data_IF_288168285513
#
_entry.id   IF_288168285513
#
_cell.length_a   1.000
_cell.length_b   1.000
_cell.length_c   1.000
_cell.angle_alpha   90.00
_cell.angle_beta   90.00
_cell.angle_gamma   90.00
#
_symmetry.space_group_name_H-M   'P 1'
#
loop_
_entity.id
_entity.type
_entity.pdbx_description
1 polymer ?
#
# COMPACT_ATOMS: atom_id res chain seq x y z
N UNK A 1 41.07 -26.68 57.92
CA UNK A 1 39.33 -26.15 57.65
C UNK A 1 38.97 -25.03 58.22
N UNK A 2 38.26 -24.14 56.71
CA UNK A 2 37.80 -23.02 56.04
C UNK A 2 37.62 -22.47 55.12
N UNK A 3 37.23 -22.87 54.30
CA UNK A 3 36.75 -22.85 52.69
C UNK A 3 36.12 -21.55 52.82
N UNK A 4 36.76 -20.62 52.07
CA UNK A 4 36.03 -19.52 51.83
C UNK A 4 35.28 -19.48 50.37
N UNK A 5 33.93 -19.12 50.79
CA UNK A 5 32.85 -19.13 49.77
C UNK A 5 32.85 -17.81 49.17
N UNK A 6 33.18 -17.56 47.72
CA UNK A 6 32.77 -16.36 47.66
C UNK A 6 31.92 -16.55 46.36
N UNK A 7 30.50 -15.79 46.82
CA UNK A 7 29.05 -15.72 46.06
C UNK A 7 29.32 -14.46 45.32
N UNK A 8 28.98 -15.29 44.11
CA UNK A 8 29.21 -14.14 42.62
C UNK A 8 27.57 -14.02 42.94
N UNK A 9 27.46 -12.48 43.23
CA UNK A 9 26.10 -12.37 42.54
C UNK A 9 26.08 -11.82 41.32
N UNK A 10 25.00 -12.99 40.86
CA UNK A 10 24.99 -12.10 39.48
C UNK A 10 23.70 -11.64 39.24
N UNK A 11 24.32 -9.79 38.65
CA UNK A 11 23.25 -8.98 38.18
C UNK A 11 22.42 -9.07 37.27
N UNK A 12 21.06 -9.19 37.32
CA UNK A 12 20.48 -9.95 36.40
C UNK A 12 19.88 -8.20 35.83
N UNK A 13 19.97 -7.72 34.63
CA UNK A 13 19.56 -6.35 34.39
C UNK A 13 18.68 -6.89 33.54
N UNK A 14 17.23 -6.01 34.10
CA UNK A 14 15.88 -5.77 33.61
C UNK A 14 16.03 -5.54 31.93
N UNK A 15 15.75 -5.96 30.80
CA UNK A 15 15.29 -6.04 29.42
C UNK A 15 14.49 -4.81 29.89
N UNK A 16 14.68 -3.48 29.66
CA UNK A 16 13.78 -2.84 29.02
C UNK A 16 13.36 -2.62 27.77
N UNK A 17 11.77 -3.36 27.65
CA UNK A 17 11.50 -3.45 26.43
C UNK A 17 10.93 -2.16 26.18
N UNK A 18 11.39 -1.44 25.42
CA UNK A 18 10.93 -0.45 24.53
C UNK A 18 9.58 -0.36 23.94
N UNK A 19 8.18 -0.60 24.74
CA UNK A 19 7.36 -0.55 23.78
C UNK A 19 7.58 0.80 22.99
N UNK A 20 7.59 0.69 21.77
CA UNK A 20 7.93 1.66 20.90
C UNK A 20 6.27 2.15 20.66
N UNK A 21 5.66 3.13 20.62
CA UNK A 21 4.27 3.61 20.29
C UNK A 21 4.54 3.56 18.77
N UNK A 22 3.58 3.26 18.17
CA UNK A 22 3.50 3.23 17.02
C UNK A 22 3.90 4.90 16.21
N UNK A 23 4.78 5.31 15.37
CA UNK A 23 4.75 6.91 15.27
C UNK A 23 4.02 6.98 13.98
N UNK A 24 3.28 8.43 14.53
CA UNK A 24 2.23 8.48 14.12
C UNK A 24 3.34 9.54 12.70
N UNK A 25 2.77 9.27 11.36
CA UNK A 25 3.93 10.21 10.08
C UNK A 25 2.46 10.21 8.98
N UNK A 26 2.71 11.90 9.11
CA UNK A 26 1.79 12.66 7.85
C UNK A 26 2.19 12.16 6.59
N UNK A 27 3.28 10.98 6.11
CA UNK A 27 3.26 10.79 5.13
C UNK A 27 2.66 9.63 4.39
N UNK A 28 2.13 8.95 5.42
CA UNK A 28 1.16 7.49 5.45
C UNK A 28 -0.33 8.07 4.63
N UNK A 29 -0.16 7.24 3.63
CA UNK A 29 -1.71 7.35 2.73
C UNK A 29 -2.24 5.63 2.70
N UNK A 30 -3.33 5.93 1.79
CA UNK A 30 -4.21 4.51 1.65
C UNK A 30 -3.95 4.50 0.11
N UNK A 31 -3.57 3.47 -0.71
CA UNK A 31 -4.08 2.50 -1.76
C UNK A 31 -5.50 2.10 -1.77
N UNK A 32 -6.56 3.13 -2.21
CA UNK A 32 -7.58 2.25 -2.01
C UNK A 32 -8.31 1.60 -3.13
N UNK A 33 -8.70 0.11 -2.01
CA UNK A 33 -9.94 -0.84 -3.45
C UNK A 33 -10.49 -1.18 -2.60
N UNK A 34 -12.04 -0.56 -3.36
CA UNK A 34 -13.55 -0.72 -3.21
C UNK A 34 -13.70 -2.16 -3.10
N UNK A 35 -13.93 -2.68 -1.61
CA UNK A 35 -14.90 -4.16 -1.79
C UNK A 35 -16.72 -3.76 -1.77
N UNK A 36 -17.22 -3.78 -2.91
CA UNK A 36 -18.84 -3.92 -2.93
C UNK A 36 -18.93 -4.95 -2.19
N UNK A 37 -18.47 -5.94 -2.04
CA UNK A 37 -19.19 -7.31 -0.66
C UNK A 37 -18.85 -6.41 0.76
N UNK A 38 -18.37 -6.17 0.98
CA UNK A 38 -17.98 -4.97 2.61
C UNK A 38 -17.38 -3.69 2.14
N UNK A 39 -18.66 -2.83 2.14
CA UNK A 39 -18.53 -1.66 2.07
C UNK A 39 -18.33 -1.04 3.25
N UNK A 40 -18.78 -1.42 4.24
CA UNK A 40 -18.75 -1.32 5.57
C UNK A 40 -17.48 -1.17 5.78
N UNK A 41 -16.58 -1.80 5.33
CA UNK A 41 -15.24 -2.05 5.92
C UNK A 41 -14.31 -0.66 5.70
N UNK A 42 -14.84 0.34 5.46
CA UNK A 42 -14.67 1.96 4.66
C UNK A 42 -14.20 2.79 5.96
N UNK A 43 -14.91 1.93 6.77
CA UNK A 43 -14.90 3.09 8.34
C UNK A 43 -13.33 2.77 8.93
N UNK A 44 -12.69 1.40 8.82
CA UNK A 44 -11.49 1.62 9.04
C UNK A 44 -10.59 2.71 8.98
N UNK A 45 -10.55 2.85 7.38
CA UNK A 45 -9.63 3.74 6.79
C UNK A 45 -9.51 5.37 7.05
N UNK A 46 -10.54 5.73 7.30
CA UNK A 46 -10.60 6.95 7.86
C UNK A 46 -11.47 7.36 9.42
N UNK A 47 -11.26 6.00 10.25
CA UNK A 47 -11.12 6.45 11.74
C UNK A 47 -10.63 7.46 12.42
N UNK A 48 -10.81 8.57 13.55
CA UNK A 48 -10.66 9.20 14.16
C UNK A 48 -9.09 9.19 14.18
N UNK A 49 -8.80 7.76 14.81
CA UNK A 49 -7.08 7.02 15.12
C UNK A 49 -6.32 6.89 13.98
N UNK A 50 -6.98 6.93 12.66
CA UNK A 50 -6.27 7.07 12.01
C UNK A 50 -5.01 8.03 11.16
N UNK A 51 -3.60 6.90 11.13
CA UNK A 51 -2.49 8.31 10.67
C UNK A 51 -2.68 8.70 8.94
N UNK A 52 -3.83 8.17 8.32
CA UNK A 52 -3.94 8.09 7.18
C UNK A 52 -3.82 9.96 6.84
N UNK A 53 -3.34 10.76 5.96
CA UNK A 53 -3.71 11.88 5.73
C UNK A 53 -3.91 12.03 3.81
N UNK A 54 -3.82 10.97 3.22
CA UNK A 54 -4.31 11.25 1.75
C UNK A 54 -4.27 9.72 1.08
N UNK A 55 -4.79 9.51 -0.37
CA UNK A 55 -5.86 8.78 -0.71
C UNK A 55 -5.81 8.64 -2.32
N UNK A 56 -5.22 7.32 -2.99
CA UNK A 56 -5.66 7.61 -4.41
C UNK A 56 -6.83 5.97 -4.74
N UNK A 57 -7.12 6.09 -5.58
CA UNK A 57 -8.18 4.55 -5.96
C UNK A 57 -7.98 4.30 -7.47
N UNK A 58 -6.64 4.54 -8.44
CA UNK A 58 -6.37 3.99 -9.33
C UNK A 58 -7.50 5.18 -10.61
N UNK A 59 -8.00 5.93 -9.73
CA UNK A 59 -9.19 6.64 -10.87
C UNK A 59 -9.18 8.35 -10.90
N UNK A 60 -9.52 8.47 -11.69
CA UNK A 60 -9.48 10.33 -12.10
C UNK A 60 -10.38 11.04 -10.78
N UNK A 61 -11.10 10.15 -10.39
CA UNK A 61 -12.15 10.37 -9.73
C UNK A 61 -12.43 10.00 -8.06
N UNK A 62 -12.98 10.73 -6.87
CA UNK A 62 -12.30 10.79 -5.31
C UNK A 62 -13.59 8.96 -5.23
N UNK A 63 -13.33 8.68 -4.40
CA UNK A 63 -14.14 7.04 -3.83
C UNK A 63 -15.44 8.21 -3.21
N UNK A 64 -16.50 7.73 -3.68
CA UNK A 64 -17.91 8.41 -2.74
C UNK A 64 -17.71 8.02 -1.41
N UNK A 65 -17.00 6.73 -1.01
CA UNK A 65 -16.87 6.35 0.63
C UNK A 65 -16.02 7.28 0.94
N UNK A 66 -15.34 8.54 0.71
CA UNK A 66 -14.11 9.23 1.10
C UNK A 66 -14.97 10.80 1.11
N UNK A 67 -16.37 10.99 -0.02
CA UNK A 67 -16.83 12.37 -0.15
C UNK A 67 -16.76 13.37 0.61
N UNK A 68 -17.15 12.90 1.84
CA UNK A 68 -17.39 13.67 3.67
C UNK A 68 -16.41 13.63 4.55
N UNK A 69 -14.63 13.39 4.17
CA UNK A 69 -14.13 12.82 4.61
C UNK A 69 -12.75 13.56 4.46
N UNK A 70 -12.47 15.12 5.08
CA UNK A 70 -12.10 16.01 4.73
C UNK A 70 -10.40 15.73 5.19
N UNK A 71 -10.23 14.75 5.96
CA UNK A 71 -9.07 14.59 6.53
C UNK A 71 -7.95 14.04 5.22
N UNK A 72 -8.46 13.28 4.25
CA UNK A 72 -7.86 12.46 3.46
C UNK A 72 -7.99 13.04 1.89
N UNK A 73 -6.62 13.56 1.59
CA UNK A 73 -6.76 14.53 0.63
C UNK A 73 -6.85 13.36 -0.88
N UNK A 74 -7.76 13.58 -1.82
CA UNK A 74 -7.28 12.78 -2.73
C UNK A 74 -6.48 13.31 -3.58
N UNK A 75 -5.51 12.34 -4.26
CA UNK A 75 -4.80 11.83 -4.98
C UNK A 75 -4.91 11.50 -6.15
N UNK A 76 -5.61 11.83 -7.72
CA UNK A 76 -6.00 11.73 -8.94
C UNK A 76 -5.03 11.09 -9.75
N UNK A 77 -5.23 9.45 -10.14
CA UNK A 77 -4.45 9.03 -11.24
C UNK A 77 -4.67 8.89 -12.44
N UNK A 78 -3.85 9.01 -13.82
CA UNK A 78 -4.09 8.50 -14.63
C UNK A 78 -3.65 6.97 -14.86
N UNK A 79 -4.43 6.32 -14.72
CA UNK A 79 -3.93 4.79 -14.55
C UNK A 79 -2.93 4.12 -15.79
N UNK A 80 -4.14 4.01 -16.92
CA UNK A 80 -3.74 3.99 -18.09
C UNK A 80 -4.36 4.57 -19.30
N UNK A 81 -4.22 3.66 -20.74
CA UNK A 81 -4.59 4.25 -22.08
C UNK A 81 -6.21 4.55 -22.00
N UNK A 82 -7.12 3.61 -21.21
CA UNK A 82 -8.46 3.37 -21.75
C UNK A 82 -9.29 4.39 -21.19
N UNK A 83 -8.71 5.33 -20.15
CA UNK A 83 -9.33 6.08 -19.57
C UNK A 83 -8.55 7.73 -19.81
N UNK A 84 -7.81 7.50 -20.72
CA UNK A 84 -7.01 8.85 -20.74
C UNK A 84 -7.23 10.36 -21.35
N UNK A 85 -8.29 10.49 -22.35
CA UNK A 85 -8.86 11.18 -22.69
C UNK A 85 -9.97 12.13 -21.78
N UNK A 86 -10.53 11.56 -20.89
CA UNK A 86 -11.12 12.74 -19.73
C UNK A 86 -10.53 13.18 -18.57
N UNK A 87 -9.18 12.18 -18.32
CA UNK A 87 -8.32 12.61 -16.96
C UNK A 87 -8.35 14.13 -16.94
N UNK A 88 -7.90 14.75 -17.99
CA UNK A 88 -7.66 16.24 -17.40
C UNK A 88 -9.01 16.97 -17.44
N UNK A 89 -9.62 16.66 -17.77
CA UNK A 89 -11.47 17.50 -17.77
C UNK A 89 -11.83 17.53 -16.24
N UNK A 90 -11.70 15.74 -16.06
CA UNK A 90 -11.94 15.67 -14.75
C UNK A 90 -11.01 16.02 -13.41
N UNK A 91 -10.01 16.05 -13.45
CA UNK A 91 -9.03 16.94 -12.60
C UNK A 91 -9.58 18.32 -12.51
N UNK A 92 -9.72 19.14 -13.92
CA UNK A 92 -10.00 20.31 -13.67
C UNK A 92 -11.51 20.91 -13.04
N UNK A 93 -12.17 19.88 -13.74
CA UNK A 93 -13.42 19.86 -13.00
C UNK A 93 -13.70 20.05 -11.52
N UNK A 94 -12.56 18.75 -10.85
CA UNK A 94 -12.90 18.87 -9.72
C UNK A 94 -11.97 20.14 -8.71
N UNK A 95 -10.95 20.54 -9.53
CA UNK A 95 -10.20 22.07 -9.18
C UNK A 95 -11.65 23.57 -9.04
N UNK A 96 -12.05 23.49 -10.24
CA UNK A 96 -13.22 24.46 -10.26
C UNK A 96 -14.22 23.86 -8.91
N UNK A 97 -14.27 23.11 -8.85
CA UNK A 97 -15.48 22.78 -7.71
C UNK A 97 -14.80 23.44 -5.96
N UNK A 98 -13.72 22.86 -6.05
CA UNK A 98 -12.99 23.98 -4.35
C UNK A 98 -12.44 22.96 -3.98
N UNK A 99 -12.20 21.74 -4.65
CA UNK A 99 -11.08 19.99 -4.39
C UNK A 99 -9.95 20.95 -4.29
N UNK A 100 -9.27 20.41 -3.19
CA UNK A 100 -7.77 20.24 -2.95
C UNK A 100 -7.01 19.61 -3.71
N UNK A 101 -6.90 19.71 -5.03
CA UNK A 101 -5.90 18.60 -5.61
C UNK A 101 -4.74 19.13 -5.96
N UNK A 102 -3.46 18.77 -4.78
CA UNK A 102 -1.75 19.51 -4.90
C UNK A 102 -1.63 18.24 -6.13
N UNK A 103 -1.61 17.21 -5.70
CA UNK A 103 -0.72 16.32 -6.41
C UNK A 103 -1.96 15.15 -7.48
N UNK A 104 -1.04 14.75 -8.97
CA UNK A 104 -1.89 13.80 -9.30
C UNK A 104 -0.05 12.68 -9.73
N UNK A 105 -1.05 11.49 -9.70
CA UNK A 105 -0.24 10.22 -10.28
C UNK A 105 -0.08 10.20 -11.93
N UNK A 106 0.97 9.50 -12.35
CA UNK A 106 1.09 8.96 -13.80
C UNK A 106 0.49 7.61 -13.58
N UNK A 107 1.27 7.21 -15.18
CA UNK A 107 0.94 5.63 -15.75
C UNK A 107 0.42 5.01 -14.34
N UNK A 108 -0.09 3.70 -14.10
CA UNK A 108 0.34 2.70 -13.07
C UNK A 108 1.40 1.42 -14.23
N UNK A 109 1.92 1.24 -13.47
CA UNK A 109 2.81 -0.24 -13.80
C UNK A 109 3.10 -0.11 -15.96
N UNK A 110 3.44 0.74 -16.49
CA UNK A 110 3.16 0.97 -17.79
C UNK A 110 4.12 0.20 -18.03
N UNK A 111 4.94 -0.37 -17.83
CA UNK A 111 6.21 -1.58 -17.85
C UNK A 111 5.90 -2.89 -17.56
N UNK A 112 4.66 -3.10 -16.64
CA UNK A 112 4.15 -4.23 -16.36
C UNK A 112 2.88 -4.84 -17.42
N UNK A 113 2.39 -6.03 -17.84
CA UNK A 113 2.13 -6.57 -18.84
C UNK A 113 0.25 -6.38 -17.95
N UNK A 114 -0.52 -5.82 -18.84
CA UNK A 114 -2.42 -5.63 -18.38
C UNK A 114 -2.67 -7.13 -17.68
N UNK A 115 -2.33 -8.49 -18.24
CA UNK A 115 -3.13 -9.66 -17.63
C UNK A 115 -2.68 -9.76 -16.57
N UNK A 116 -1.42 -8.93 -15.53
CA UNK A 116 -0.43 -9.29 -14.00
C UNK A 116 -1.10 -7.47 -13.79
N UNK A 117 -1.86 -6.77 -14.51
CA UNK A 117 -2.69 -5.77 -14.18
C UNK A 117 -2.00 -4.37 -13.79
N UNK A 118 -0.64 -4.53 -14.86
CA UNK A 118 0.30 -3.14 -15.40
C UNK A 118 -0.75 -2.44 -16.35
N UNK A 119 -0.61 -1.42 -16.95
CA UNK A 119 -1.42 -0.73 -17.80
C UNK A 119 -0.35 -0.44 -19.49
N UNK A 120 0.64 -1.62 -19.50
CA UNK A 120 1.07 -1.66 -20.65
C UNK A 120 1.70 -1.01 -21.97
N UNK A 121 2.41 0.05 -21.50
CA UNK A 121 2.03 1.18 -22.31
C UNK A 121 3.68 1.49 -22.68
N UNK A 122 3.85 1.88 -23.77
CA UNK A 122 5.31 2.57 -24.50
C UNK A 122 5.95 3.64 -24.50
N UNK A 123 6.63 3.54 -23.65
CA UNK A 123 7.15 5.27 -23.02
C UNK A 123 7.06 6.37 -23.91
N UNK A 124 7.28 6.42 -25.56
CA UNK A 124 6.59 7.26 -26.20
C UNK A 124 5.24 7.48 -26.28
N UNK A 125 4.43 6.21 -26.01
CA UNK A 125 2.87 6.64 -26.21
C UNK A 125 2.62 7.26 -24.98
N UNK A 126 3.17 6.85 -23.63
CA UNK A 126 3.05 7.72 -22.43
C UNK A 126 3.34 9.17 -23.01
N UNK A 127 4.43 9.52 -23.28
CA UNK A 127 5.00 10.69 -23.56
C UNK A 127 4.18 11.59 -24.07
N UNK A 128 3.41 11.25 -25.43
CA UNK A 128 2.38 11.74 -26.29
C UNK A 128 1.19 12.05 -25.30
N UNK A 129 0.42 11.16 -25.02
CA UNK A 129 -0.60 11.37 -23.46
C UNK A 129 0.02 12.68 -22.26
N UNK A 130 0.59 12.62 -22.06
CA UNK A 130 1.33 13.27 -20.55
C UNK A 130 0.63 14.75 -20.94
N UNK A 131 1.73 14.94 -22.68
CA UNK A 131 1.75 16.19 -23.11
C UNK A 131 0.05 17.08 -23.25
N UNK A 132 -0.52 15.67 -23.18
CA UNK A 132 -2.66 16.45 -23.58
C UNK A 132 -3.47 16.08 -22.41
N UNK A 133 -2.80 15.49 -21.10
CA UNK A 133 -3.74 15.24 -19.87
C UNK A 133 -3.38 15.57 -18.68
N UNK A 134 -1.52 15.55 -18.61
CA UNK A 134 -0.64 15.39 -16.94
C UNK A 134 -0.63 17.44 -17.22
N UNK A 135 0.24 17.51 -18.35
CA UNK A 135 1.38 18.83 -18.51
C UNK A 135 0.34 20.05 -18.21
N UNK A 136 -0.71 20.04 -19.01
CA UNK A 136 -1.75 20.97 -18.29
C UNK A 136 -1.79 21.18 -17.35
N UNK A 137 -2.28 20.21 -16.32
CA UNK A 137 -2.13 20.23 -14.87
C UNK A 137 -1.20 20.93 -14.11
N UNK A 138 0.07 20.49 -14.46
CA UNK A 138 1.36 21.14 -13.65
C UNK A 138 1.37 22.99 -13.99
N UNK A 139 0.64 23.03 -15.72
CA UNK A 139 1.26 24.77 -15.67
C UNK A 139 0.05 25.52 -14.69
N UNK A 140 -0.79 24.19 -14.25
CA UNK A 140 -1.91 25.18 -13.44
C UNK A 140 -1.30 25.10 -11.92
N UNK A 141 0.05 24.57 -11.71
CA UNK A 141 0.48 24.10 -10.28
C UNK A 141 0.62 22.93 -9.45
N UNK A 142 -0.34 22.32 -10.10
CA UNK A 142 -0.73 20.80 -9.68
C UNK A 142 0.71 20.27 -10.00
N UNK A 143 1.14 19.03 -8.23
CA UNK A 143 2.54 18.75 -8.58
C UNK A 143 2.57 17.46 -9.19
N UNK A 144 3.27 17.12 -10.06
CA UNK A 144 3.17 15.60 -10.94
C UNK A 144 3.98 15.08 -10.55
N UNK A 145 3.49 13.31 -10.11
CA UNK A 145 4.22 12.11 -9.78
C UNK A 145 4.25 11.28 -11.37
N UNK A 146 5.64 10.89 -11.73
CA UNK A 146 6.19 10.28 -13.04
C UNK A 146 5.15 9.40 -12.56
N UNK A 147 5.27 8.14 -14.16
CA UNK A 147 4.41 6.94 -13.90
C UNK A 147 5.10 5.78 -13.06
N UNK A 148 4.46 5.42 -12.35
CA UNK A 148 4.91 4.05 -11.18
C UNK A 148 5.26 2.90 -11.76
N UNK A 149 6.61 2.85 -12.00
CA UNK A 149 7.05 1.67 -12.67
C UNK A 149 7.01 0.11 -11.56
N UNK A 150 6.63 -1.17 -11.99
CA UNK A 150 7.14 -2.34 -11.18
C UNK A 150 8.55 -1.93 -10.63
N UNK A 151 8.57 -2.87 -9.58
CA UNK A 151 9.74 -2.91 -8.40
C UNK A 151 11.12 -3.23 -9.56
N UNK A 152 10.92 -3.96 -10.51
CA UNK A 152 12.09 -4.30 -11.31
C UNK A 152 12.90 -3.62 -12.31
N UNK A 153 14.13 -4.34 -12.58
CA UNK A 153 14.90 -3.49 -12.76
C UNK A 153 14.55 -2.98 -14.38
N UNK A 154 13.50 -3.89 -15.01
CA UNK A 154 12.84 -2.87 -16.42
C UNK A 154 11.80 -1.99 -15.89
N UNK A 155 11.14 -1.96 -15.07
CA UNK A 155 10.70 -0.63 -14.59
C UNK A 155 11.68 0.85 -14.65
N UNK A 156 12.79 0.48 -14.06
CA UNK A 156 13.81 1.62 -14.11
C UNK A 156 14.47 2.25 -15.52
N UNK A 157 14.20 0.95 -16.24
CA UNK A 157 14.59 0.86 -18.06
C UNK A 157 13.71 2.15 -17.95
N UNK A 158 12.28 1.02 -18.13
CA UNK A 158 10.97 2.07 -18.57
C UNK A 158 11.21 3.65 -18.35
N UNK A 159 11.07 4.22 -17.29
CA UNK A 159 11.30 5.40 -16.58
C UNK A 159 12.40 5.80 -16.87
N UNK A 160 13.58 5.27 -17.71
CA UNK A 160 14.41 6.26 -17.62
C UNK A 160 14.21 6.52 -19.26
N UNK A 161 13.35 5.49 -20.27
CA UNK A 161 13.10 6.03 -21.38
C UNK A 161 12.59 6.82 -21.89
N UNK A 162 11.18 6.94 -20.96
CA UNK A 162 10.56 7.67 -20.48
C UNK A 162 10.49 9.59 -20.46
N UNK A 163 11.63 9.67 -19.38
CA UNK A 163 12.01 10.71 -19.16
C UNK A 163 13.20 11.37 -20.76
N UNK A 164 13.26 9.84 -21.52
CA UNK A 164 13.86 10.42 -22.78
C UNK A 164 12.92 10.88 -23.90
N UNK A 165 12.18 9.78 -23.92
CA UNK A 165 10.91 10.22 -24.71
C UNK A 165 10.17 12.05 -24.52
N UNK A 166 10.39 12.19 -23.29
CA UNK A 166 9.38 13.10 -22.49
C UNK A 166 10.61 14.55 -22.31
N UNK A 167 11.67 14.81 -22.16
CA UNK A 167 12.54 16.07 -22.22
C UNK A 167 11.97 17.25 -22.14
N UNK A 168 10.91 17.60 -22.32
CA UNK A 168 10.01 18.52 -21.83
C UNK A 168 8.61 18.45 -20.78
N UNK A 169 8.73 17.25 -20.09
CA UNK A 169 7.26 16.99 -19.68
C UNK A 169 8.00 17.23 -18.11
N UNK A 170 7.12 18.21 -17.23
CA UNK A 170 7.07 18.20 -15.82
C UNK A 170 7.50 17.24 -14.77
N UNK A 171 7.93 16.96 -14.25
CA UNK A 171 8.07 15.72 -13.56
C UNK A 171 8.49 16.49 -12.09
N UNK A 172 8.36 16.54 -10.75
CA UNK A 172 8.30 16.99 -9.10
C UNK A 172 8.41 15.42 -8.62
N UNK A 173 8.09 14.36 -8.52
CA UNK A 173 8.62 13.15 -7.30
C UNK A 173 8.24 11.95 -8.88
N UNK A 174 8.78 11.03 -8.18
CA UNK A 174 8.61 9.51 -8.82
C UNK A 174 7.86 8.70 -7.55
N UNK A 175 6.73 8.16 -8.03
CA UNK A 175 5.89 6.91 -7.50
C UNK A 175 6.89 5.69 -8.14
N UNK A 176 7.32 4.79 -7.02
CA UNK A 176 7.80 3.51 -7.28
C UNK A 176 6.85 2.77 -6.62
N UNK A 177 6.80 1.08 -7.17
CA UNK A 177 6.16 0.32 -6.45
C UNK A 177 6.76 -1.15 -5.85
N UNK A 178 6.62 -1.74 -5.25
CA UNK A 178 7.45 -2.47 -4.32
C UNK A 178 7.24 -4.07 -4.28
N UNK A 179 7.35 -5.19 -4.33
CA UNK A 179 6.46 -6.20 -3.62
C UNK A 179 7.88 -7.12 -3.31
N UNK A 180 8.15 -7.58 -2.14
CA UNK A 180 9.59 -8.01 -1.84
C UNK A 180 10.16 -7.88 -0.52
N UNK A 181 10.99 -8.01 -0.05
CA UNK A 181 12.24 -7.74 1.19
C UNK A 181 11.84 -6.29 1.59
N UNK A 182 13.17 -6.32 2.99
CA UNK A 182 13.08 -4.84 3.29
C UNK A 182 14.24 -4.58 2.80
N UNK A 183 15.29 -5.30 2.33
CA UNK A 183 16.66 -5.15 1.74
C UNK A 183 16.19 -4.63 0.31
N UNK A 184 15.75 -5.22 -0.47
CA UNK A 184 15.47 -4.59 -2.03
C UNK A 184 14.83 -3.43 -2.12
N UNK A 185 13.89 -3.04 -1.02
CA UNK A 185 12.88 -2.19 -0.87
C UNK A 185 13.71 -0.60 -0.84
N UNK A 186 14.31 -0.88 0.15
CA UNK A 186 15.81 0.60 0.66
C UNK A 186 16.61 0.67 -0.64
N UNK A 187 17.09 -0.60 -1.37
CA UNK A 187 18.05 -0.55 -2.08
C UNK A 187 16.96 -0.15 -3.65
N UNK A 188 16.22 0.13 -3.97
CA UNK A 188 15.45 0.36 -5.09
C UNK A 188 15.00 1.61 -4.52
N UNK A 189 14.86 2.77 -3.42
CA UNK A 189 14.33 3.44 -3.29
C UNK A 189 16.08 4.58 -3.21
N UNK A 190 16.95 3.64 -3.02
CA UNK A 190 18.28 4.42 -3.27
C UNK A 190 18.79 4.85 -4.47
N UNK A 191 18.63 3.94 -5.67
CA UNK A 191 18.69 3.72 -6.84
C UNK A 191 18.02 4.48 -7.10
N UNK A 192 16.16 5.12 -7.29
CA UNK A 192 15.75 5.96 -7.63
C UNK A 192 16.14 7.09 -7.58
N UNK A 193 16.97 7.64 -5.85
CA UNK A 193 16.86 8.83 -5.49
C UNK A 193 18.30 8.97 -6.77
N UNK A 194 19.26 8.32 -6.61
CA UNK A 194 20.50 8.16 -6.96
C UNK A 194 20.89 8.67 -8.64
N UNK A 195 19.37 7.68 -9.25
CA UNK A 195 19.44 8.15 -10.86
C UNK A 195 18.95 9.54 -11.21
N UNK A 196 17.81 9.64 -10.34
CA UNK A 196 16.86 10.41 -10.97
C UNK A 196 17.00 11.79 -10.27
N UNK A 197 17.37 11.75 -9.05
CA UNK A 197 17.50 12.92 -7.76
C UNK A 197 16.31 13.80 -7.96
N UNK A 198 15.11 12.86 -7.66
CA UNK A 198 13.71 13.59 -6.73
C UNK A 198 12.93 12.80 -5.34
N UNK A 199 12.28 13.60 -5.20
CA UNK A 199 11.64 12.93 -3.98
C UNK A 199 10.87 11.42 -4.50
N UNK A 200 10.81 10.52 -3.61
CA UNK A 200 9.92 9.59 -3.83
C UNK A 200 8.92 9.10 -3.11
N UNK A 201 7.55 8.56 -4.06
CA UNK A 201 6.56 7.96 -3.59
C UNK A 201 6.61 6.64 -2.97
N UNK A 202 6.53 5.97 -2.13
CA UNK A 202 6.40 4.74 -2.46
C UNK A 202 4.80 4.20 -2.24
N UNK A 203 3.90 4.48 -3.62
CA UNK A 203 2.89 4.02 -3.66
C UNK A 203 2.33 2.76 -3.78
N UNK A 204 2.82 1.55 -3.77
CA UNK A 204 2.26 0.57 -3.80
C UNK A 204 3.94 -0.01 -2.68
N UNK A 205 3.68 -0.88 -1.51
CA UNK A 205 4.70 -1.93 -1.00
C UNK A 205 4.23 -2.87 0.17
N UNK A 206 4.63 -3.91 -0.04
CA UNK A 206 4.40 -5.21 1.10
C UNK A 206 5.34 -6.18 0.49
N UNK A 207 5.78 -7.27 1.03
CA UNK A 207 6.44 -8.76 1.03
C UNK A 207 4.91 -9.17 1.34
N UNK A 208 5.65 -10.15 -0.57
CA UNK A 208 4.09 -10.53 -1.57
C UNK A 208 4.24 -12.18 -1.06
N UNK A 209 3.43 -13.19 -0.50
CA UNK A 209 3.48 -14.37 -0.34
C UNK A 209 4.05 -15.07 0.41
N UNK A 210 5.15 -14.38 1.63
CA UNK A 210 5.51 -14.51 2.82
C UNK A 210 4.72 -14.84 4.10
N UNK A 211 5.77 -15.76 4.89
CA UNK A 211 4.50 -16.32 5.89
C UNK A 211 4.33 -15.19 6.63
N UNK A 212 3.58 -15.57 7.71
CA UNK A 212 3.22 -13.68 8.88
C UNK A 212 4.28 -13.47 9.38
N UNK A 213 5.21 -14.09 9.96
CA UNK A 213 6.31 -12.93 10.74
C UNK A 213 6.89 -12.32 9.89
N UNK A 214 7.42 -12.91 8.76
CA UNK A 214 7.79 -12.46 7.78
C UNK A 214 7.03 -11.07 7.50
N UNK A 215 6.06 -11.14 6.99
CA UNK A 215 5.16 -9.51 6.42
C UNK A 215 5.24 -8.37 7.62
N UNK A 216 5.13 -9.19 8.93
CA UNK A 216 4.99 -8.27 9.90
C UNK A 216 6.30 -7.53 10.12
N UNK A 217 7.44 -8.50 10.09
CA UNK A 217 8.98 -8.02 9.91
C UNK A 217 9.31 -7.10 9.22
N UNK A 218 9.07 -7.32 7.56
CA UNK A 218 8.98 -6.80 6.96
C UNK A 218 8.17 -5.13 6.64
N UNK A 219 6.68 -4.95 7.28
CA UNK A 219 6.35 -3.80 7.84
C UNK A 219 7.11 -3.10 9.05
N UNK A 220 7.23 -3.71 10.18
CA UNK A 220 7.61 -2.78 11.11
C UNK A 220 9.50 -2.08 10.40
N UNK A 221 10.18 -2.92 9.68
CA UNK A 221 11.00 -2.14 9.31
C UNK A 221 10.73 -1.24 8.05
N UNK A 222 10.13 -1.40 7.26
CA UNK A 222 9.46 -0.36 5.88
C UNK A 222 9.33 1.01 6.56
N UNK A 223 8.31 0.42 7.83
CA UNK A 223 7.17 1.79 8.24
C UNK A 223 8.68 2.98 9.24
N UNK A 224 9.29 2.19 9.78
CA UNK A 224 10.23 2.86 10.20
C UNK A 224 11.25 3.49 9.65
N UNK A 225 11.49 3.01 8.52
CA UNK A 225 12.32 3.53 7.42
C UNK A 225 11.68 4.44 6.81
N UNK A 226 10.54 4.15 5.98
CA UNK A 226 10.00 5.25 5.31
C UNK A 226 9.45 6.90 6.17
N UNK A 227 9.06 6.38 7.16
CA UNK A 227 9.25 7.40 8.59
C UNK A 227 10.55 8.14 8.33
N UNK A 228 11.95 7.85 8.50
CA UNK A 228 12.83 8.21 8.68
C UNK A 228 13.71 9.43 7.67
N UNK A 229 13.37 8.79 6.35
CA UNK A 229 13.74 9.17 4.97
C UNK A 229 13.38 10.05 4.34
N UNK A 230 14.68 11.31 4.48
CA UNK A 230 14.02 12.42 4.10
C UNK A 230 13.43 12.38 2.68
N UNK A 231 14.00 11.66 1.53
CA UNK A 231 13.50 11.94 0.21
C UNK A 231 12.43 10.78 -0.08
N UNK A 232 11.77 10.19 0.51
CA UNK A 232 10.81 9.17 0.74
C UNK A 232 9.54 10.86 1.63
N UNK A 233 8.46 10.90 0.51
CA UNK A 233 7.74 12.34 1.09
C UNK A 233 6.12 11.42 1.47
N UNK A 234 5.74 10.38 0.70
CA UNK A 234 4.71 10.14 0.70
C UNK A 234 4.82 8.60 0.45
N UNK A 235 3.70 7.52 1.39
CA UNK A 235 3.80 5.96 1.11
C UNK A 235 2.59 5.49 0.96
N UNK A 236 2.31 4.35 0.62
CA UNK A 236 0.88 3.42 1.03
C UNK A 236 1.16 2.08 0.94
N UNK A 237 0.89 0.88 2.04
CA UNK A 237 0.69 -0.02 2.40
C UNK A 237 -0.18 -0.67 1.53
N UNK A 238 0.39 -1.54 0.39
CA UNK A 238 -0.73 -2.71 -0.17
C UNK A 238 -1.03 -3.77 0.53
N UNK A 239 -2.44 -3.56 1.14
CA UNK A 239 -3.02 -4.69 1.92
C UNK A 239 -4.60 -4.21 2.47
N UNK A 240 -5.31 -2.65 2.29
CA UNK A 240 -6.82 -2.38 2.27
C UNK A 240 -7.20 -2.87 1.98
N UNK A 241 -7.93 -4.06 2.31
CA UNK A 241 -8.81 -5.65 1.84
C UNK A 241 -8.28 -6.95 2.75
N UNK A 242 -9.73 -7.51 2.61
CA UNK A 242 -9.73 -8.34 3.44
C UNK A 242 -8.35 -9.97 2.86
N UNK A 243 -7.91 -10.65 3.57
CA UNK A 243 -7.12 -11.61 3.55
C UNK A 243 -7.51 -12.81 2.71
N UNK A 244 -8.88 -12.85 2.05
CA UNK A 244 -9.34 -13.86 1.34
C UNK A 244 -9.53 -13.20 -0.12
N UNK A 245 -8.86 -12.27 0.02
CA UNK A 245 -9.18 -11.62 -1.83
C UNK A 245 -7.75 -10.85 -1.88
N UNK A 246 -6.34 -10.74 -0.84
CA UNK A 246 -5.30 -10.58 -1.56
C UNK A 246 -4.71 -11.45 -2.60
N UNK A 247 -4.10 -10.82 -3.57
CA UNK A 247 -3.38 -11.40 -4.75
C UNK A 247 -1.99 -10.87 -4.55
N UNK A 248 -1.61 -10.79 -3.29
CA UNK A 248 -0.18 -10.44 -2.72
C UNK A 248 -0.01 -11.47 -1.34
N UNK A 249 -0.66 -12.27 -1.59
CA UNK A 249 -1.08 -13.15 0.31
C UNK A 249 -1.72 -12.63 1.29
N UNK A 250 -2.31 -13.45 1.90
CA UNK A 250 -3.19 -13.61 2.70
C UNK A 250 -2.60 -12.44 4.08
N UNK A 251 -1.15 -12.73 4.71
CA UNK A 251 -0.45 -12.11 5.54
C UNK A 251 -0.31 -10.94 5.40
N UNK A 252 -0.06 -10.31 4.11
CA UNK A 252 -0.27 -8.79 3.67
C UNK A 252 -1.50 -8.20 4.08
N UNK A 253 -2.21 -8.49 4.34
CA UNK A 253 -3.84 -7.82 4.65
C UNK A 253 -3.63 -6.92 5.72
N UNK A 254 -4.81 -6.16 5.48
CA UNK A 254 -5.03 -5.49 7.25
C UNK A 254 -6.17 -5.57 7.51
N UNK A 255 -7.07 -6.15 6.87
CA UNK A 255 -8.27 -7.11 7.33
C UNK A 255 -8.51 -8.79 7.26
N UNK A 256 -8.30 -9.24 7.84
CA UNK A 256 -8.61 -10.60 7.88
C UNK A 256 -10.11 -11.29 6.85
N UNK A 257 -10.54 -12.02 7.06
CA UNK A 257 -11.26 -12.26 6.13
C UNK A 257 -12.68 -12.31 6.75
N UNK A 258 -13.13 -11.94 8.18
CA UNK A 258 -14.00 -11.59 9.17
C UNK A 258 -14.31 -10.06 8.74
N UNK A 259 -12.81 -9.47 7.93
CA UNK A 259 -12.90 -8.05 8.57
C UNK A 259 -12.62 -7.25 9.92
N UNK A 260 -11.91 -7.90 10.65
CA UNK A 260 -11.42 -7.41 11.92
C UNK A 260 -9.75 -7.01 11.34
N UNK A 261 -9.43 -5.71 11.35
CA UNK A 261 -8.09 -5.79 11.07
C UNK A 261 -7.05 -6.30 11.92
N UNK A 262 -5.93 -6.66 11.14
CA UNK A 262 -4.83 -7.46 11.15
C UNK A 262 -3.74 -6.56 12.56
N UNK A 263 -2.69 -7.19 12.73
CA UNK A 263 -1.63 -6.60 13.37
C UNK A 263 -1.16 -5.56 12.64
N UNK A 264 -0.78 -5.68 11.40
CA UNK A 264 -0.54 -4.87 10.20
C UNK A 264 -1.02 -3.94 10.02
N UNK A 265 -2.83 -4.24 9.80
CA UNK A 265 -3.95 -2.91 9.86
C UNK A 265 -3.50 -2.26 10.59
N UNK A 266 -3.95 -2.82 11.97
CA UNK A 266 -3.71 -1.72 13.36
C UNK A 266 -2.58 -0.54 13.17
N UNK A 267 -1.37 -1.85 13.09
CA UNK A 267 -0.30 -0.71 13.49
C UNK A 267 0.08 0.53 12.40
N UNK A 268 -0.79 0.58 11.19
CA UNK A 268 -0.73 1.17 9.89
C UNK A 268 -1.91 2.30 9.96
N UNK A 269 -2.66 2.21 10.63
CA UNK A 269 -3.36 2.89 11.18
C UNK A 269 -3.42 4.06 12.64
N UNK A 270 -1.98 3.51 13.06
CA UNK A 270 -1.41 3.95 14.23
C UNK A 270 -1.87 3.62 15.91
N UNK A 271 -2.71 2.16 15.50
CA UNK A 271 -2.87 1.29 16.48
C UNK A 271 -1.93 0.29 16.93
N UNK A 272 -2.48 -0.43 18.56
CA UNK A 272 -1.82 -1.07 18.56
C UNK A 272 -1.81 -3.07 18.31
N UNK A 273 -1.12 -4.00 19.02
CA UNK A 273 -1.29 -5.54 18.64
C UNK A 273 -2.83 -5.88 18.68
N UNK A 274 -3.66 -6.41 17.49
CA UNK A 274 -4.60 -6.99 17.77
C UNK A 274 -4.88 -8.62 17.89
N UNK A 275 -3.61 -9.19 17.97
CA UNK A 275 -3.45 -10.90 17.68
C UNK A 275 -4.28 -11.15 16.49
N UNK A 276 -5.27 -11.07 15.56
CA UNK A 276 -5.88 -11.01 14.72
C UNK A 276 -5.58 -11.99 13.35
N UNK A 277 -5.33 -13.15 13.44
CA UNK A 277 -4.36 -14.10 12.47
C UNK A 277 -5.49 -13.83 11.29
N UNK A 278 -4.89 -13.26 9.69
CA UNK A 278 -5.32 -13.61 8.58
C UNK A 278 -5.93 -15.04 8.08
N UNK A 279 -5.98 -14.93 6.95
CA UNK A 279 -6.37 -16.49 6.60
C UNK A 279 -6.96 -16.44 4.86
N UNK A 280 -6.21 -17.27 4.04
CA UNK A 280 -6.69 -17.25 3.13
C UNK A 280 -7.67 -17.79 2.19
N UNK A 281 -8.55 -17.71 1.16
CA UNK A 281 -9.50 -18.36 0.68
C UNK A 281 -9.50 -19.89 1.03
N UNK A 282 -8.41 -20.65 0.73
CA UNK A 282 -8.63 -22.02 0.75
C UNK A 282 -9.11 -22.51 2.17
N UNK A 283 -8.77 -21.78 3.08
CA UNK A 283 -9.10 -21.79 4.34
C UNK A 283 -10.47 -21.63 4.57
N UNK A 284 -11.14 -21.10 4.18
CA UNK A 284 -12.89 -20.88 4.15
C UNK A 284 -13.55 -22.64 3.32
N UNK A 285 -12.90 -23.05 2.69
CA UNK A 285 -13.11 -24.26 1.64
C UNK A 285 -12.85 -25.53 2.64
N UNK A 286 -11.86 -25.50 3.81
CA UNK A 286 -11.60 -26.85 4.20
C UNK A 286 -12.59 -26.87 5.73
N UNK A 287 -13.09 -25.30 6.00
CA UNK A 287 -14.19 -25.20 7.35
C UNK A 287 -15.24 -25.79 6.89
N UNK A 288 -16.15 -25.37 6.00
CA UNK A 288 -17.60 -25.90 5.25
C UNK A 288 -17.37 -27.52 5.03
N UNK A 289 -16.16 -28.18 4.98
CA UNK A 289 -16.33 -29.14 4.98
C UNK A 289 -16.34 -29.88 6.05
N UNK A 290 -15.46 -29.41 6.86
CA UNK A 290 -15.40 -30.07 8.69
C UNK A 290 -16.53 -29.94 8.92
N UNK A 291 -17.48 -28.68 8.62
CA UNK A 291 -18.96 -28.74 9.60
C UNK A 291 -19.73 -29.69 8.91
N UNK A 292 -19.94 -29.79 7.54
CA UNK A 292 -20.96 -30.66 7.00
C UNK A 292 -20.37 -32.84 7.00
N UNK A 293 -19.14 -32.45 8.04
CA UNK A 293 -18.51 -33.86 8.73
C UNK A 293 -19.24 -34.22 9.78
N UNK A 294 -19.74 -33.39 11.11
CA UNK A 294 -20.13 -33.51 12.36
C UNK A 294 -21.54 -33.72 12.48
N UNK A 295 -22.85 -33.65 11.45
CA UNK A 295 -23.91 -33.89 11.37
C UNK A 295 -24.12 -35.44 10.46
N UNK A 296 -23.90 -36.34 11.87
CA UNK A 296 -24.27 -37.90 11.34
C UNK A 296 -24.23 -39.63 12.16
N UNK A 297 -24.46 -38.45 13.86
CA UNK A 297 -24.47 -39.37 14.94
C UNK A 297 -25.26 -39.20 16.08
N UNK A 298 -26.60 -39.63 15.50
CA UNK A 298 -27.78 -39.50 16.39
C UNK A 298 -28.72 -40.38 15.75
N UNK A 299 -29.62 -41.70 15.80
CA UNK A 299 -30.08 -42.31 17.30
C UNK A 299 -30.90 -43.06 16.39
N UNK A 300 -30.39 -44.54 16.51
CA UNK A 300 -31.37 -45.64 16.75
C UNK A 300 -31.07 -46.91 17.31
N UNK A 301 -31.45 -46.98 18.79
CA UNK A 301 -31.28 -48.18 19.07
C UNK A 301 -32.99 -49.25 18.81
N UNK A 302 -32.54 -50.32 19.44
CA UNK A 302 -33.58 -51.34 19.24
C UNK A 302 -34.99 -51.21 18.85
N UNK A 303 -35.61 -52.29 18.78
CA UNK A 303 -36.47 -53.71 19.49
C UNK A 303 -36.80 -54.57 18.08
N UNK A 304 -36.90 -55.77 18.44
CA UNK A 304 -37.65 -56.96 17.84
C UNK A 304 -36.74 -58.16 16.96
#
# INVERSE_FOLDING_TARGET
MGLRHFLTALTVLPSIVYCQSPLTSSKRGLVYVPSEKYPQDDANWDSPTSDLTWYYNYGSKPSPAFANFPKLQFVPMLWGTGNSSTFLSDVQSQIKAGANITYVLGFNEPDGDSSTGGSDIPAETAAQIWMQQIEPLAKQGVKIGAPACTGAETGRQWTQEFFTACSNCTIDFIPVHWYGDFQGLASHIGEYVGTFNKTIWVTEFADAHVNLQESQTFYNQSSSYLDRTENVTHYSYFGAFRSDVSNVGANSAMLTQDGKLTDIGSWYLGGGETGSVPKSAAYRKTAFIRSSLLVGLTTMWCVL
#
